data_IF_445665179281
#
_entry.id   IF_445665179281
#
_cell.length_a   1.000
_cell.length_b   1.000
_cell.length_c   1.000
_cell.angle_alpha   90.00
_cell.angle_beta   90.00
_cell.angle_gamma   90.00
#
_symmetry.space_group_name_H-M   'P 1'
#
loop_
_entity.id
_entity.type
_entity.pdbx_description
1 polymer ?
#
# COMPACT_ATOMS: atom_id res chain seq x y z
N UNK A 1 -12.44 -2.59 -4.66
CA UNK A 1 -12.54 -2.76 -2.85
C UNK A 1 -11.08 -2.01 -2.35
N UNK A 2 -10.64 -1.42 -1.53
CA UNK A 2 -9.71 -1.10 -0.96
C UNK A 2 -9.09 -2.10 -0.11
N UNK A 3 -8.49 -3.11 -0.31
CA UNK A 3 -7.61 -3.72 0.46
C UNK A 3 -7.18 -2.66 1.65
N UNK A 4 -7.02 -3.25 2.69
CA UNK A 4 -6.67 -2.52 3.53
C UNK A 4 -4.96 -3.46 4.32
N UNK A 5 -4.38 -2.28 4.97
CA UNK A 5 -2.93 -2.57 4.96
C UNK A 5 -2.37 -1.94 6.24
N UNK A 6 -2.21 -2.58 7.37
CA UNK A 6 -1.80 -2.17 8.55
C UNK A 6 -0.11 -2.01 8.64
N UNK A 7 0.51 -0.88 9.28
CA UNK A 7 1.85 -0.71 9.24
C UNK A 7 2.42 0.29 10.66
N UNK A 8 2.99 -0.66 11.64
CA UNK A 8 3.43 0.10 12.61
C UNK A 8 1.65 0.48 13.49
N UNK A 9 0.93 -0.15 13.39
CA UNK A 9 -0.27 0.08 14.28
C UNK A 9 -1.38 1.06 12.81
N UNK A 10 -0.68 1.86 12.15
CA UNK A 10 -1.62 2.73 11.48
C UNK A 10 -2.18 1.95 9.75
N UNK A 11 -3.61 1.92 9.79
CA UNK A 11 -4.40 1.64 8.83
C UNK A 11 -3.96 2.75 7.63
N UNK A 12 -3.54 1.95 6.34
CA UNK A 12 -3.87 2.43 5.00
C UNK A 12 -5.39 1.88 4.97
N UNK A 13 -6.37 2.60 4.03
CA UNK A 13 -7.49 2.40 3.62
C UNK A 13 -7.35 2.59 2.00
N UNK A 14 -6.13 3.22 2.02
CA UNK A 14 -5.94 4.15 0.29
C UNK A 14 -4.39 3.90 -0.38
N UNK A 15 -4.72 3.80 -1.71
CA UNK A 15 -3.01 3.90 -2.02
C UNK A 15 -2.16 4.54 -1.53
N UNK A 16 -2.91 5.95 -1.75
CA UNK A 16 -2.16 7.78 -1.45
C UNK A 16 -1.82 7.19 0.16
N UNK A 17 -2.49 6.61 1.32
CA UNK A 17 -1.82 6.49 2.42
C UNK A 17 -0.92 5.34 2.59
N UNK A 18 -1.02 4.41 2.09
CA UNK A 18 0.06 2.86 1.98
C UNK A 18 1.23 4.04 1.28
N UNK A 19 1.48 4.84 -0.29
CA UNK A 19 2.61 5.02 -0.57
C UNK A 19 2.99 6.08 0.04
N UNK A 20 2.39 7.16 1.05
CA UNK A 20 2.72 7.98 2.20
C UNK A 20 3.67 7.77 3.49
N UNK A 21 3.16 6.36 4.21
CA UNK A 21 3.83 5.25 4.72
C UNK A 21 4.85 4.33 4.01
N UNK A 22 4.69 3.98 2.95
CA UNK A 22 5.86 3.01 2.34
C UNK A 22 7.59 4.19 2.07
N UNK A 23 7.09 5.28 1.82
CA UNK A 23 8.01 6.29 1.78
C UNK A 23 9.01 6.74 2.73
N UNK A 24 10.32 6.39 2.71
CA UNK A 24 11.24 6.73 3.72
C UNK A 24 11.40 7.96 3.01
N UNK A 25 12.01 9.42 3.73
CA UNK A 25 12.33 10.64 3.51
C UNK A 25 13.22 10.39 1.36
N UNK A 26 13.27 11.37 0.80
CA UNK A 26 13.59 11.30 -0.18
C UNK A 26 12.75 10.78 -1.78
N UNK A 27 12.04 9.50 -1.48
CA UNK A 27 11.84 8.79 -2.67
C UNK A 27 10.03 9.04 -2.95
N UNK A 28 9.70 9.17 -4.87
CA UNK A 28 8.32 9.63 -4.96
C UNK A 28 7.56 8.49 -4.57
N UNK A 29 6.75 8.45 -3.59
CA UNK A 29 5.71 7.65 -2.42
C UNK A 29 4.98 6.84 -3.92
N UNK A 30 4.93 7.36 -5.04
CA UNK A 30 3.88 6.34 -6.13
C UNK A 30 4.62 5.55 -6.56
N UNK A 31 6.40 5.94 -6.73
CA UNK A 31 7.04 4.81 -7.28
C UNK A 31 7.12 3.33 -6.74
N UNK A 32 6.76 3.23 -5.39
CA UNK A 32 6.80 2.38 -4.58
C UNK A 32 5.47 1.19 -4.84
N UNK A 33 4.17 1.40 -5.24
CA UNK A 33 3.45 0.94 -5.23
C UNK A 33 3.45 0.52 -6.82
N UNK A 34 2.66 -1.12 -7.02
CA UNK A 34 2.60 -1.65 -7.74
C UNK A 34 1.30 -1.27 -8.46
N UNK A 35 0.70 -0.49 -9.54
CA UNK A 35 -0.39 -0.19 -9.76
C UNK A 35 -0.81 -1.38 -10.82
N UNK A 36 -1.91 -1.52 -10.66
CA UNK A 36 -2.94 -2.41 -11.48
C UNK A 36 -3.98 -1.79 -12.43
N UNK A 37 -4.45 -0.56 -11.77
CA UNK A 37 -4.94 0.41 -12.54
C UNK A 37 -4.76 1.80 -12.17
N UNK A 38 -4.25 2.56 -12.36
CA UNK A 38 -3.80 4.31 -12.18
C UNK A 38 -4.86 4.90 -13.40
N UNK A 39 -5.25 5.88 -12.55
CA UNK A 39 -6.31 7.09 -13.08
C UNK A 39 -5.54 8.54 -12.56
N UNK A 40 -4.42 8.65 -13.74
CA UNK A 40 -4.07 10.33 -13.36
C UNK A 40 -3.21 10.23 -11.90
N UNK A 41 -2.79 11.80 -11.41
CA UNK A 41 -1.92 11.96 -10.27
C UNK A 41 -3.18 12.47 -9.01
N UNK A 42 -4.48 12.92 -9.36
CA UNK A 42 -4.99 13.50 -8.87
C UNK A 42 -6.42 12.63 -8.43
N UNK A 43 -7.04 11.13 -8.57
CA UNK A 43 -7.95 10.60 -9.02
C UNK A 43 -7.33 9.20 -7.91
N UNK A 44 -6.55 9.06 -7.07
CA UNK A 44 -5.93 8.22 -5.92
C UNK A 44 -7.16 6.87 -5.28
N UNK A 45 -8.32 7.76 -5.13
CA UNK A 45 -9.79 6.88 -4.76
C UNK A 45 -10.22 5.76 -6.42
N UNK A 46 -9.86 5.90 -7.29
CA UNK A 46 -9.96 5.65 -8.36
C UNK A 46 -8.79 4.11 -8.93
N UNK A 47 -7.63 4.15 -8.63
CA UNK A 47 -6.74 3.88 -9.01
C UNK A 47 -6.75 2.67 -7.80
N UNK A 48 -6.13 1.86 -8.42
CA UNK A 48 -6.14 0.21 -7.65
C UNK A 48 -4.67 -0.18 -7.92
N UNK A 49 -4.10 -1.10 -6.75
CA UNK A 49 -2.81 -1.56 -6.42
C UNK A 49 -3.05 -2.98 -6.14
N UNK A 50 -1.73 -3.67 -6.35
CA UNK A 50 -1.59 -4.89 -5.58
C UNK A 50 -0.93 -4.96 -5.08
N UNK A 51 -1.10 -5.21 -3.96
CA UNK A 51 -0.90 -5.22 -2.04
C UNK A 51 -0.04 -6.04 -2.15
N UNK A 52 -0.13 -7.34 -2.31
CA UNK A 52 0.69 -8.36 -1.92
C UNK A 52 2.83 -8.03 -2.68
N UNK A 53 2.48 -7.09 -4.13
CA UNK A 53 3.36 -7.07 -4.74
C UNK A 53 4.26 -5.57 -4.55
N UNK A 54 3.33 -4.85 -4.00
CA UNK A 54 3.73 -3.45 -3.52
C UNK A 54 4.69 -4.17 -2.39
N UNK A 55 4.14 -4.80 -1.36
CA UNK A 55 4.65 -5.03 0.02
C UNK A 55 5.91 -5.96 -0.19
N UNK A 56 6.28 -7.29 -1.18
CA UNK A 56 7.15 -7.41 -2.16
C UNK A 56 8.08 -6.92 -2.22
N UNK A 57 8.16 -5.50 -3.16
CA UNK A 57 9.06 -4.88 -2.99
C UNK A 57 9.78 -3.75 -1.94
N UNK A 58 8.70 -3.93 -0.88
CA UNK A 58 9.06 -2.97 0.04
C UNK A 58 9.83 -3.40 1.25
N UNK A 59 10.65 -4.82 0.78
CA UNK A 59 11.48 -5.52 1.56
C UNK A 59 10.96 -5.64 3.03
N UNK A 60 9.34 -5.59 3.44
CA UNK A 60 8.60 -5.40 4.59
C UNK A 60 8.23 -6.93 4.70
N UNK A 61 8.49 -7.11 5.99
CA UNK A 61 7.79 -8.73 6.42
C UNK A 61 6.07 -8.36 6.84
N UNK A 62 5.40 -9.06 5.96
CA UNK A 62 4.08 -9.00 6.49
C UNK A 62 3.18 -10.35 6.48
N UNK A 63 2.27 -10.11 6.93
CA UNK A 63 0.98 -11.25 6.70
C UNK A 63 -0.31 -10.97 6.30
N UNK A 64 -0.89 -11.81 5.75
CA UNK A 64 -2.40 -11.58 5.63
C UNK A 64 -3.17 -12.06 6.79
N UNK A 65 -4.02 -11.47 7.20
CA UNK A 65 -4.85 -11.85 8.11
C UNK A 65 -5.99 -12.21 7.86
N UNK A 66 -5.90 -14.12 7.30
CA UNK A 66 -6.70 -14.97 6.54
C UNK A 66 -8.29 -14.66 6.43
N UNK A 67 -9.11 -13.49 6.97
CA UNK A 67 -10.67 -13.91 6.43
C UNK A 67 -10.57 -12.23 6.36
N UNK A 68 -9.61 -11.32 6.38
CA UNK A 68 -10.33 -9.85 6.21
C UNK A 68 -8.88 -9.65 5.62
N UNK A 69 -9.74 -9.08 4.48
CA UNK A 69 -8.79 -8.25 3.28
C UNK A 69 -7.88 -7.33 3.56
N UNK A 70 -6.87 -7.71 4.99
CA UNK A 70 -6.40 -6.83 5.58
C UNK A 70 -4.48 -7.28 5.30
N UNK A 71 -3.53 -6.91 5.26
CA UNK A 71 -2.85 -6.97 5.44
C UNK A 71 -1.72 -6.39 6.56
N UNK A 72 -0.94 -7.26 7.60
CA UNK A 72 0.05 -6.47 8.35
C UNK A 72 1.22 -6.58 8.15
N UNK A 73 1.98 -5.53 8.37
CA UNK A 73 3.32 -5.01 8.47
C UNK A 73 3.75 -5.02 9.28
N UNK A 74 5.07 -5.28 9.73
CA UNK A 74 6.06 -5.18 10.77
C UNK A 74 7.51 -4.73 9.94
N UNK A 75 7.61 -3.21 10.43
CA UNK A 75 9.15 -2.82 10.28
C UNK A 75 10.48 -3.49 11.27
#
# INVERSE_FOLDING_TARGET
>A
MCTQVRIDGILCSTPRQLAAQLSQEGLGAERLLEWVDRHGEMDWCLCVIDVPKTLERSALKWTRKDESEMFVVKR
#
